data_IF_394387969476
#
_entry.id   IF_394387969476
#
_cell.length_a   1.000
_cell.length_b   1.000
_cell.length_c   1.000
_cell.angle_alpha   90.00
_cell.angle_beta   90.00
_cell.angle_gamma   90.00
#
_symmetry.space_group_name_H-M   'P 1'
#
loop_
_entity.id
_entity.type
_entity.pdbx_description
1 polymer ?
#
# COMPACT_ATOMS: atom_id res chain seq x y z
N UNK A 1 -6.41 -11.82 8.10
CA UNK A 1 -5.77 -11.77 9.71
C UNK A 1 -6.56 -10.60 9.96
N UNK A 2 -7.01 -11.03 11.69
CA UNK A 2 -7.78 -10.14 12.59
C UNK A 2 -6.79 -8.77 12.57
N UNK A 3 -5.20 -9.01 12.68
CA UNK A 3 -4.62 -8.00 13.60
C UNK A 3 -5.00 -6.49 12.09
N UNK A 4 -3.61 -5.90 12.54
CA UNK A 4 -3.11 -4.92 11.06
C UNK A 4 -1.65 -5.34 10.97
N UNK A 5 -1.27 -4.66 10.19
CA UNK A 5 0.41 -4.28 9.09
C UNK A 5 0.25 -3.30 9.44
N UNK A 6 1.91 -3.11 10.56
CA UNK A 6 2.71 -1.93 10.95
C UNK A 6 3.91 -2.07 10.73
N UNK A 7 4.39 -0.98 10.00
CA UNK A 7 5.97 -1.32 10.53
C UNK A 7 5.99 0.20 10.92
N UNK A 8 7.00 0.58 12.12
CA UNK A 8 6.84 1.73 13.07
C UNK A 8 5.93 2.09 13.39
N UNK A 9 5.42 3.40 13.69
CA UNK A 9 4.28 4.25 14.47
C UNK A 9 4.75 4.80 16.03
N UNK A 10 5.11 4.65 16.20
CA UNK A 10 5.81 4.83 17.92
C UNK A 10 7.44 5.78 17.54
N UNK A 11 7.42 7.08 17.12
CA UNK A 11 8.36 8.22 17.07
C UNK A 11 9.60 7.74 17.04
N UNK A 12 10.30 7.45 15.72
CA UNK A 12 10.97 7.50 14.97
C UNK A 12 12.08 6.01 15.39
N UNK A 13 11.68 4.94 15.73
CA UNK A 13 12.73 3.87 15.72
C UNK A 13 13.03 3.34 14.46
N UNK A 14 13.63 2.69 13.80
CA UNK A 14 14.51 1.97 13.21
C UNK A 14 14.31 0.83 13.87
N UNK A 15 13.26 -0.10 13.58
CA UNK A 15 13.78 -1.61 13.45
C UNK A 15 14.86 -2.37 12.87
N UNK A 16 16.01 -2.35 13.81
CA UNK A 16 17.12 -3.35 12.69
C UNK A 16 17.31 -4.49 13.27
N UNK A 17 17.36 -5.39 12.96
CA UNK A 17 18.01 -6.83 13.13
C UNK A 17 19.43 -7.01 12.51
N UNK A 18 19.85 -7.02 13.96
CA UNK A 18 21.76 -6.59 13.50
C UNK A 18 22.27 -5.50 12.83
N UNK A 19 21.84 -5.26 12.40
CA UNK A 19 22.76 -3.80 11.94
C UNK A 19 22.37 -3.52 10.49
N UNK A 20 21.43 -4.18 10.26
CA UNK A 20 20.68 -4.05 8.63
C UNK A 20 19.80 -3.25 8.43
N UNK A 21 19.28 -2.84 7.67
CA UNK A 21 17.71 -2.20 7.18
C UNK A 21 16.82 -3.38 7.16
N UNK A 22 16.42 -3.28 8.01
CA UNK A 22 14.77 -4.41 7.50
C UNK A 22 14.38 -4.20 6.33
N UNK A 23 14.39 -5.09 5.90
CA UNK A 23 13.83 -5.25 3.88
C UNK A 23 12.03 -6.24 4.72
N UNK A 24 10.83 -6.03 3.93
CA UNK A 24 10.00 -6.66 3.94
C UNK A 24 9.73 -6.83 2.32
N UNK A 25 10.03 -8.84 2.25
CA UNK A 25 9.40 -8.90 0.94
C UNK A 25 8.55 -10.20 1.11
N UNK A 26 7.59 -10.42 -0.02
CA UNK A 26 6.54 -11.33 -0.22
C UNK A 26 6.21 -11.39 -1.82
N UNK A 27 6.26 -12.38 -2.74
CA UNK A 27 6.38 -13.17 -3.67
C UNK A 27 5.67 -14.07 -4.04
N UNK A 28 4.33 -13.66 -4.63
CA UNK A 28 2.46 -14.38 -4.69
C UNK A 28 1.97 -14.50 -2.98
N UNK A 29 1.82 -13.17 -2.70
CA UNK A 29 1.36 -12.81 -1.47
C UNK A 29 0.14 -12.03 -1.61
N UNK A 30 -0.94 -12.27 -0.95
CA UNK A 30 -2.08 -11.44 -0.48
C UNK A 30 -2.18 -11.01 0.67
N UNK A 31 -2.00 -9.92 1.27
CA UNK A 31 -2.45 -9.45 2.68
C UNK A 31 -3.86 -9.35 2.76
N UNK A 32 -4.42 -9.97 3.77
CA UNK A 32 -5.64 -10.01 4.26
C UNK A 32 -6.12 -9.34 5.44
N UNK A 33 -6.55 -7.65 5.54
CA UNK A 33 -6.94 -7.36 6.58
C UNK A 33 -8.38 -6.90 7.14
N UNK A 34 -9.11 -7.87 8.33
CA UNK A 34 -10.17 -7.99 8.08
C UNK A 34 -10.69 -6.12 9.00
N UNK A 35 -9.66 -5.63 9.72
CA UNK A 35 -10.21 -4.13 10.16
C UNK A 35 -10.32 -4.53 12.02
N UNK A 36 -10.73 -5.54 12.34
CA UNK A 36 -11.09 -5.68 13.67
C UNK A 36 -9.57 -5.26 14.03
N UNK A 37 -9.09 -5.25 14.25
CA UNK A 37 -7.70 -4.29 14.76
C UNK A 37 -7.10 -3.43 14.58
N UNK A 38 -6.58 -2.27 14.50
CA UNK A 38 -6.09 -1.26 14.39
C UNK A 38 -4.70 -0.30 15.16
N UNK A 39 -3.97 -0.18 14.44
CA UNK A 39 -3.02 0.39 15.24
C UNK A 39 -3.21 1.33 15.94
N UNK A 40 -2.21 1.74 17.36
CA UNK A 40 -2.82 2.64 18.15
C UNK A 40 -1.35 3.54 18.82
N UNK A 41 -0.64 3.41 17.72
CA UNK A 41 0.92 3.78 17.95
C UNK A 41 0.65 5.03 16.67
N UNK A 42 1.19 6.21 17.22
CA UNK A 42 2.38 7.28 16.44
C UNK A 42 1.34 7.51 15.14
N UNK A 43 2.40 7.70 13.82
CA UNK A 43 1.67 7.80 12.45
C UNK A 43 0.81 6.80 11.68
N UNK A 44 0.89 5.59 13.04
CA UNK A 44 -0.17 4.20 12.08
C UNK A 44 -1.28 4.34 12.82
N UNK A 45 -1.58 5.51 13.81
CA UNK A 45 -3.05 5.31 15.05
C UNK A 45 -4.30 5.13 13.90
N UNK A 46 -5.27 4.47 14.05
CA UNK A 46 -6.33 4.05 13.51
C UNK A 46 -6.39 3.49 12.36
N UNK A 47 -5.36 3.13 11.53
CA UNK A 47 -4.78 2.04 10.24
C UNK A 47 -4.27 1.24 10.51
N UNK A 48 -5.13 -0.10 9.59
CA UNK A 48 -5.20 -1.17 9.43
C UNK A 48 -3.65 -1.48 8.43
N UNK A 49 -3.18 -0.85 7.51
CA UNK A 49 -1.82 -0.66 7.09
C UNK A 49 -1.04 0.46 7.20
N UNK A 50 -0.04 0.28 7.79
CA UNK A 50 0.29 1.14 7.67
C UNK A 50 1.85 1.15 7.28
N UNK A 51 3.23 1.98 6.93
CA UNK A 51 4.34 1.92 6.43
C UNK A 51 5.03 3.35 7.67
N UNK A 52 5.43 3.48 8.64
CA UNK A 52 6.04 4.77 9.35
C UNK A 52 6.79 5.41 8.52
N UNK A 53 7.36 6.56 8.91
CA UNK A 53 9.05 6.89 8.50
C UNK A 53 9.75 6.04 8.73
N UNK A 54 11.31 6.33 7.93
CA UNK A 54 12.37 4.97 8.11
C UNK A 54 12.33 3.55 8.08
N UNK A 55 11.01 3.29 7.79
CA UNK A 55 11.00 1.81 6.68
C UNK A 55 10.85 1.83 5.24
N UNK A 56 12.00 1.38 5.18
CA UNK A 56 12.17 1.22 3.43
C UNK A 56 12.53 -0.08 2.79
N UNK A 57 12.24 -0.34 1.83
CA UNK A 57 12.61 -1.58 0.72
C UNK A 57 11.24 -2.72 1.54
N UNK A 58 9.90 -2.42 0.98
CA UNK A 58 8.65 -3.06 1.27
C UNK A 58 8.67 -3.61 -0.42
N UNK A 59 8.90 -5.06 -0.59
CA UNK A 59 8.68 -5.83 -1.72
C UNK A 59 7.44 -6.43 -1.24
N UNK A 60 6.40 -6.67 -2.59
CA UNK A 60 5.14 -7.16 -2.35
C UNK A 60 4.51 -7.59 -3.82
N UNK A 61 4.84 -8.66 -4.05
CA UNK A 61 4.36 -8.96 -5.52
C UNK A 61 2.88 -10.02 -5.24
N UNK A 62 1.56 -9.80 -5.82
CA UNK A 62 0.38 -10.32 -5.66
C UNK A 62 0.43 -11.61 -6.71
N UNK A 63 -0.23 -12.86 -6.52
CA UNK A 63 -0.26 -13.86 -7.24
C UNK A 63 -0.89 -13.45 -8.24
N UNK A 64 -0.41 -14.26 -9.26
CA UNK A 64 -1.26 -13.88 -10.96
C UNK A 64 -1.93 -14.92 -11.19
N UNK A 65 -2.51 -15.72 -10.39
CA UNK A 65 -3.66 -16.29 -10.50
C UNK A 65 -4.54 -16.82 -9.25
N UNK A 66 -5.43 -17.77 -9.10
CA UNK A 66 -5.82 -17.72 -8.00
C UNK A 66 -7.19 -17.11 -7.74
N UNK A 67 -7.48 -17.02 -6.68
CA UNK A 67 -9.19 -15.88 -5.86
C UNK A 67 -8.61 -14.38 -5.42
N UNK A 68 -7.37 -14.41 -5.48
CA UNK A 68 -6.41 -13.23 -5.38
C UNK A 68 -5.72 -12.78 -5.81
N UNK A 69 -5.96 -13.29 -7.44
CA UNK A 69 -4.91 -12.79 -8.44
C UNK A 69 -4.77 -11.40 -8.33
N UNK A 70 -3.92 -10.98 -8.96
CA UNK A 70 -3.72 -9.07 -9.11
C UNK A 70 -4.15 -8.73 -7.42
N UNK A 71 -4.22 -9.02 -6.71
CA UNK A 71 -4.24 -8.44 -5.46
C UNK A 71 -3.27 -8.30 -4.20
N UNK A 72 -2.36 -7.00 -4.30
CA UNK A 72 -1.35 -7.38 -2.97
C UNK A 72 -1.61 -7.27 -1.79
N UNK A 73 -2.85 -6.56 -1.50
CA UNK A 73 -3.30 -6.18 -0.19
C UNK A 73 -4.62 -6.01 -0.30
N UNK A 74 -5.12 -6.33 0.88
CA UNK A 74 -6.94 -6.48 0.92
C UNK A 74 -7.32 -5.92 2.08
N UNK A 75 -7.81 -4.82 1.90
CA UNK A 75 -8.26 -3.92 2.97
C UNK A 75 -9.56 -4.56 4.08
N UNK A 76 -10.23 -3.68 4.55
CA UNK A 76 -11.76 -4.52 5.20
C UNK A 76 -12.46 -4.16 3.92
N UNK A 77 -13.43 -5.35 3.91
CA UNK A 77 -14.23 -5.38 3.26
C UNK A 77 -16.19 -4.96 3.42
N UNK A 78 -16.13 -4.84 4.74
CA UNK A 78 -17.40 -4.53 5.34
C UNK A 78 -17.40 -2.98 4.96
N UNK A 79 -18.38 -2.97 5.19
CA UNK A 79 -19.37 -1.03 5.01
C UNK A 79 -18.99 -0.28 6.32
N UNK A 80 -18.96 -0.51 7.21
CA UNK A 80 -18.57 -0.65 9.16
C UNK A 80 -18.05 -0.55 9.65
N UNK A 81 -16.78 -0.71 8.68
CA UNK A 81 -15.32 -0.69 8.77
C UNK A 81 -14.45 0.25 7.84
N UNK A 82 -14.14 1.27 7.82
CA UNK A 82 -13.91 2.35 7.32
C UNK A 82 -12.49 2.93 7.80
N UNK A 83 -11.72 1.84 8.12
CA UNK A 83 -10.43 2.07 8.59
C UNK A 83 -9.20 1.67 7.36
N UNK A 84 -8.35 2.94 7.38
CA UNK A 84 -7.61 2.85 5.78
C UNK A 84 -5.81 2.38 5.81
N UNK A 85 -5.22 2.43 4.70
CA UNK A 85 -3.84 2.65 4.78
C UNK A 85 -3.12 4.00 4.85
N UNK A 86 -2.02 3.67 5.29
CA UNK A 86 -0.96 4.80 5.18
C UNK A 86 -0.14 4.46 4.92
N UNK A 87 0.94 5.78 4.14
CA UNK A 87 2.53 5.40 4.12
C UNK A 87 2.56 6.99 4.81
N UNK A 88 3.51 6.29 5.82
CA UNK A 88 3.54 8.14 6.39
C UNK A 88 5.33 8.68 5.83
N UNK A 89 5.40 9.67 5.99
CA UNK A 89 6.82 10.45 6.20
C UNK A 89 8.08 10.12 5.76
N UNK A 90 8.24 10.32 5.35
CA UNK A 90 9.88 10.38 4.62
C UNK A 90 10.79 9.04 4.43
N UNK A 91 10.45 8.60 3.23
CA UNK A 91 11.14 7.70 3.06
C UNK A 91 10.88 5.99 2.65
N UNK A 92 9.30 5.77 2.83
CA UNK A 92 9.31 4.57 2.47
C UNK A 92 8.98 4.22 0.95
N UNK A 93 10.25 3.62 0.39
CA UNK A 93 10.22 3.01 -0.48
C UNK A 93 9.45 1.93 -0.84
N UNK A 94 8.13 1.87 -1.07
CA UNK A 94 7.93 0.57 -1.70
C UNK A 94 7.41 0.18 -2.59
N UNK A 95 7.69 -1.00 -3.13
CA UNK A 95 7.58 -1.97 -4.62
C UNK A 95 6.13 -2.60 -4.21
N UNK A 96 5.24 -2.42 -4.53
CA UNK A 96 4.49 -3.22 -4.64
C UNK A 96 3.13 -3.30 -5.76
N UNK A 97 3.74 -4.85 -6.34
CA UNK A 97 2.69 -5.59 -7.42
C UNK A 97 1.48 -5.86 -7.72
N UNK A 98 0.55 -5.48 -7.93
CA UNK A 98 -0.94 -5.64 -7.83
C UNK A 98 -1.80 -4.35 -7.04
N UNK A 99 -3.39 -4.59 -7.20
CA UNK A 99 -3.53 -3.82 -6.24
C UNK A 99 -3.99 -3.74 -4.86
N UNK A 100 -3.73 -2.52 -4.18
CA UNK A 100 -3.98 -2.20 -2.86
C UNK A 100 -5.16 -1.81 -2.77
N UNK A 101 -6.53 -2.31 -2.62
CA UNK A 101 -7.98 -2.79 -2.48
C UNK A 101 -8.47 -2.08 -0.87
N UNK A 102 -8.80 -1.22 -1.00
CA UNK A 102 -9.14 -0.64 0.41
C UNK A 102 -10.58 -0.01 0.09
N UNK A 103 -11.94 -1.14 -0.02
CA UNK A 103 -12.93 -0.06 -0.46
C UNK A 103 -13.90 1.17 0.25
N UNK A 104 -13.36 0.82 1.23
CA UNK A 104 -14.34 1.78 2.07
C UNK A 104 -13.33 2.52 2.83
N UNK A 105 -11.99 2.10 2.93
CA UNK A 105 -11.09 3.07 3.51
C UNK A 105 -10.13 4.12 2.75
N UNK A 106 -9.40 4.97 4.01
CA UNK A 106 -8.69 5.73 2.48
C UNK A 106 -7.29 5.31 2.40
N UNK A 107 -7.09 5.85 1.17
CA UNK A 107 -5.40 5.01 1.05
C UNK A 107 -4.51 6.82 0.96
N UNK A 108 -3.77 6.74 2.20
CA UNK A 108 -3.21 8.29 2.28
C UNK A 108 -1.35 8.39 2.48
N UNK A 109 -1.10 9.11 1.43
CA UNK A 109 0.58 8.67 1.50
C UNK A 109 0.86 10.32 1.51
N UNK A 110 1.63 10.52 2.54
CA UNK A 110 2.15 11.59 3.52
C UNK A 110 3.80 11.80 3.54
N UNK A 111 4.47 12.99 2.71
CA UNK A 111 5.88 13.40 3.31
C UNK A 111 6.79 12.83 2.49
N UNK A 112 6.88 12.46 0.81
CA UNK A 112 7.91 12.30 0.22
C UNK A 112 7.71 10.51 0.51
N UNK A 113 6.99 10.01 0.83
CA UNK A 113 6.90 8.55 0.44
C UNK A 113 6.53 8.26 -1.42
N UNK A 114 6.76 7.13 -1.25
CA UNK A 114 7.20 6.28 -2.81
C UNK A 114 6.67 5.23 -2.88
N UNK A 115 5.40 4.87 -3.51
CA UNK A 115 4.99 3.35 -3.84
C UNK A 115 5.04 3.15 -5.30
N UNK A 116 5.76 2.50 -5.90
CA UNK A 116 5.71 2.07 -7.68
C UNK A 116 5.78 0.83 -7.38
N UNK A 117 5.21 0.34 -8.57
CA UNK A 117 4.85 -1.00 -9.48
C UNK A 117 6.08 -1.59 -9.68
N UNK A 118 6.27 -2.87 -10.36
CA UNK A 118 7.40 -3.18 -10.80
C UNK A 118 8.00 -2.27 -11.93
N UNK A 119 9.36 -2.27 -12.13
CA UNK A 119 9.39 -1.11 -13.02
C UNK A 119 10.38 -2.06 -14.22
N UNK A 120 10.97 -3.33 -13.94
CA UNK A 120 11.26 -4.43 -14.92
C UNK A 120 10.23 -4.99 -15.51
N UNK A 121 8.57 -5.22 -14.80
CA UNK A 121 7.95 -6.30 -15.57
C UNK A 121 6.40 -5.64 -15.66
N UNK A 122 6.05 -5.02 -16.76
CA UNK A 122 4.61 -4.07 -17.12
C UNK A 122 3.19 -5.10 -16.73
N UNK A 123 3.74 -6.75 -16.32
CA UNK A 123 2.73 -7.28 -15.96
C UNK A 123 2.37 -7.51 -14.52
N UNK A 124 3.28 -6.65 -13.85
CA UNK A 124 3.33 -6.32 -12.36
C UNK A 124 2.84 -5.01 -11.75
N UNK A 125 1.76 -4.39 -11.85
CA UNK A 125 1.11 -2.91 -11.84
C UNK A 125 0.77 -2.86 -10.38
N UNK A 126 1.15 -1.64 -9.90
CA UNK A 126 0.59 -0.88 -9.01
C UNK A 126 -0.88 -0.27 -9.16
N UNK A 127 -1.71 -0.84 -8.90
CA UNK A 127 -3.39 -0.26 -8.79
C UNK A 127 -3.77 0.19 -7.42
N UNK A 128 -4.69 0.96 -7.28
CA UNK A 128 -4.99 2.12 -5.85
C UNK A 128 -6.12 2.17 -6.05
N UNK A 129 -7.00 1.27 -4.96
CA UNK A 129 -8.49 1.49 -4.97
C UNK A 129 -9.22 2.01 -3.62
N UNK A 130 -9.40 3.20 -3.23
CA UNK A 130 -9.59 3.24 -2.05
C UNK A 130 -11.28 4.08 -2.23
N UNK A 131 -11.56 3.93 -1.00
CA UNK A 131 -13.03 5.46 -0.65
C UNK A 131 -12.22 6.57 -0.95
N UNK A 132 -11.08 7.12 -0.98
CA UNK A 132 -10.57 8.25 -0.91
C UNK A 132 -8.95 7.83 -0.85
N UNK A 133 -8.03 8.66 -2.02
CA UNK A 133 -7.09 8.77 -2.18
C UNK A 133 -6.31 10.03 -1.95
N UNK A 134 -5.30 10.37 -1.08
CA UNK A 134 -4.82 11.52 -0.72
C UNK A 134 -2.94 11.26 -0.83
N UNK A 135 -2.52 12.19 -1.58
CA UNK A 135 -0.97 11.98 -1.81
C UNK A 135 -0.47 13.63 -1.41
N UNK A 136 -0.10 13.64 -0.52
CA UNK A 136 1.12 15.04 0.20
C UNK A 136 2.38 14.77 0.17
N UNK A 137 3.02 16.27 0.21
CA UNK A 137 4.22 16.61 0.57
C UNK A 137 5.16 15.81 0.05
N UNK A 138 4.53 15.79 -1.37
CA UNK A 138 6.17 15.25 -2.57
C UNK A 138 6.25 13.63 -2.74
N UNK A 139 4.83 13.25 -2.17
CA UNK A 139 4.65 11.74 -2.60
C UNK A 139 4.28 11.53 -4.13
N UNK A 140 4.96 10.06 -4.18
CA UNK A 140 4.89 9.80 -5.88
C UNK A 140 4.08 8.17 -5.50
N UNK A 141 3.04 8.05 -6.54
CA UNK A 141 2.50 6.82 -6.35
C UNK A 141 2.76 6.58 -8.39
N UNK A 142 3.14 5.73 -8.91
CA UNK A 142 3.50 5.20 -10.47
C UNK A 142 3.46 4.04 -10.57
N UNK A 143 2.91 3.84 -11.49
CA UNK A 143 2.31 2.68 -12.01
C UNK A 143 2.72 2.83 -14.16
N UNK A 144 3.54 2.13 -14.31
CA UNK A 144 4.00 1.36 -15.72
C UNK A 144 2.58 0.77 -17.05
N UNK A 145 1.77 0.23 -15.97
CA UNK A 145 1.00 -1.10 -16.99
C UNK A 145 -0.63 -0.20 -16.75
N UNK A 146 -0.52 0.27 -17.95
CA UNK A 146 -2.49 0.01 -18.62
C UNK A 146 -3.18 -0.79 -18.76
N UNK A 147 -2.50 -2.32 -18.89
CA UNK A 147 -3.18 -3.60 -19.26
C UNK A 147 -3.63 -4.23 -18.47
N UNK A 148 -3.63 -4.02 -16.96
CA UNK A 148 -3.96 -4.74 -15.68
C UNK A 148 -5.23 -4.78 -16.07
N UNK A 149 -6.40 -3.72 -15.92
CA UNK A 149 -7.25 -3.53 -15.51
C UNK A 149 -8.49 -3.90 -16.72
N UNK A 150 -7.95 -4.24 -17.84
CA UNK A 150 -9.23 -4.54 -18.72
C UNK A 150 -9.41 -2.88 -19.68
N UNK A 151 -8.77 -1.97 -19.12
CA UNK A 151 -8.98 -1.00 -19.82
C UNK A 151 -8.36 -0.72 -21.11
N UNK A 152 -9.13 -0.75 -21.83
CA UNK A 152 -8.60 -0.13 -23.12
C UNK A 152 -7.73 1.33 -23.12
N UNK A 153 -6.57 1.22 -24.04
CA UNK A 153 -6.21 2.16 -23.98
C UNK A 153 -6.95 3.92 -24.56
N UNK A 154 -8.54 3.92 -24.45
CA UNK A 154 -8.37 5.33 -25.09
C UNK A 154 -9.57 6.17 -23.55
N UNK A 155 -9.39 5.33 -22.34
CA UNK A 155 -9.48 6.08 -21.77
C UNK A 155 -9.03 7.12 -20.70
N UNK A 156 -8.77 8.30 -20.86
CA UNK A 156 -8.26 9.68 -20.70
C UNK A 156 -9.18 9.73 -19.30
N UNK A 157 -8.42 9.68 -18.41
CA UNK A 157 -8.63 10.44 -17.18
C UNK A 157 -8.27 12.11 -17.31
N UNK A 158 -8.99 12.72 -17.20
CA UNK A 158 -9.24 14.01 -16.76
C UNK A 158 -9.08 14.81 -15.60
N UNK A 159 -8.69 15.16 -15.10
CA UNK A 159 -8.86 16.12 -13.86
C UNK A 159 -9.85 16.92 -14.31
N UNK A 160 -11.16 16.93 -13.62
CA UNK A 160 -11.75 18.61 -13.41
C UNK A 160 -11.79 19.12 -12.57
N UNK A 161 -11.34 20.42 -12.49
CA UNK A 161 -11.19 21.67 -11.63
C UNK A 161 -12.30 21.59 -11.01
#
# INVERSE_FOLDING_TARGET
MDGYFALGGSGGGSASCGGSTISVSGTDVTLVLSGKAKSSSGSCNGYVFCVAAGYSNIVLTAPQTGTTAKLAVIGPTSTSITAGATFAEGGSNAQISGAFYFPYGPIIMNGGSSVLGSTTDTTKCLQMIGSRITLSGGTTAASECIAATGATTSSKVSLVQ
#
